data_IF_434943699056
#
_entry.id   IF_434943699056
#
_cell.length_a   1.000
_cell.length_b   1.000
_cell.length_c   1.000
_cell.angle_alpha   90.00
_cell.angle_beta   90.00
_cell.angle_gamma   90.00
#
_symmetry.space_group_name_H-M   'P 1'
#
loop_
_entity.id
_entity.type
_entity.pdbx_description
1 polymer ?
#
# COMPACT_ATOMS: atom_id res chain seq x y z
N UNK A 1 5.92 -5.45 -8.41
CA UNK A 1 7.48 -4.62 -7.68
C UNK A 1 7.20 -6.29 -7.17
N UNK A 2 6.31 -6.68 -6.25
CA UNK A 2 6.45 -7.63 -5.77
C UNK A 2 6.95 -9.19 -6.11
N UNK A 3 6.68 -9.65 -7.82
CA UNK A 3 6.73 -10.30 -8.39
C UNK A 3 8.26 -10.34 -8.94
N UNK A 4 9.18 -9.07 -8.73
CA UNK A 4 10.51 -9.17 -8.76
C UNK A 4 11.19 -10.08 -7.97
N UNK A 5 10.50 -9.85 -6.41
CA UNK A 5 11.46 -10.11 -5.32
C UNK A 5 11.05 -11.66 -4.37
N UNK A 6 9.75 -11.86 -4.87
CA UNK A 6 9.09 -13.28 -4.03
C UNK A 6 9.53 -14.35 -4.05
N UNK A 7 10.12 -14.73 -5.05
CA UNK A 7 10.79 -15.83 -5.62
C UNK A 7 12.34 -16.20 -4.31
N UNK A 8 12.52 -15.00 -4.05
CA UNK A 8 14.11 -15.05 -2.66
C UNK A 8 13.18 -15.96 -1.60
N UNK A 9 11.68 -15.46 -1.09
CA UNK A 9 11.41 -16.47 -0.55
C UNK A 9 10.09 -17.59 -0.56
N UNK A 10 10.10 -18.04 -1.68
CA UNK A 10 9.30 -19.19 -2.07
C UNK A 10 9.45 -20.46 -1.56
N UNK A 11 11.09 -21.06 -0.89
CA UNK A 11 11.03 -21.91 0.10
C UNK A 11 10.56 -21.53 1.53
N UNK A 12 9.99 -20.34 2.08
CA UNK A 12 10.27 -19.50 2.93
C UNK A 12 8.70 -18.64 3.51
N UNK A 13 7.52 -19.73 3.28
CA UNK A 13 6.34 -19.02 3.66
C UNK A 13 5.95 -18.08 4.48
N UNK A 14 6.51 -18.06 5.76
CA UNK A 14 6.90 -17.46 6.95
C UNK A 14 7.43 -16.02 7.08
N UNK A 15 8.62 -16.42 6.26
CA UNK A 15 9.56 -14.92 5.63
C UNK A 15 9.31 -14.08 4.96
N UNK A 16 8.31 -15.00 3.82
CA UNK A 16 7.58 -14.33 2.54
C UNK A 16 6.49 -13.50 3.20
N UNK A 17 5.71 -13.78 4.32
CA UNK A 17 4.59 -12.99 5.40
C UNK A 17 5.42 -12.26 5.85
N UNK A 18 6.53 -12.00 6.16
CA UNK A 18 7.23 -10.92 7.31
C UNK A 18 7.50 -9.96 6.28
N UNK A 19 8.30 -10.24 4.96
CA UNK A 19 8.12 -9.34 3.92
C UNK A 19 7.41 -8.80 3.46
N UNK A 20 6.44 -9.21 2.75
CA UNK A 20 5.21 -8.54 2.87
C UNK A 20 4.92 -7.57 3.69
N UNK A 21 4.51 -7.99 5.08
CA UNK A 21 4.40 -6.89 5.66
C UNK A 21 5.23 -5.61 6.07
N UNK A 22 6.59 -5.86 6.05
CA UNK A 22 7.67 -4.93 6.02
C UNK A 22 7.09 -3.73 5.00
N UNK A 23 7.05 -4.20 3.59
CA UNK A 23 6.45 -3.94 2.40
C UNK A 23 5.05 -2.88 2.59
N UNK A 24 4.09 -3.60 3.49
CA UNK A 24 3.11 -2.88 3.40
C UNK A 24 2.67 -1.59 4.30
N UNK A 25 3.77 -1.42 5.39
CA UNK A 25 3.49 -0.22 6.19
C UNK A 25 5.05 0.62 5.92
N UNK A 26 5.88 -0.06 4.99
CA UNK A 26 6.81 0.95 4.20
C UNK A 26 8.37 0.85 5.94
N UNK A 27 7.43 -0.09 6.55
CA UNK A 27 9.23 -0.34 7.72
C UNK A 27 10.56 -0.66 7.36
N UNK A 28 11.27 0.19 7.06
CA UNK A 28 12.75 -0.65 6.37
C UNK A 28 13.24 -1.53 7.47
N UNK A 29 14.85 -2.14 6.70
CA UNK A 29 15.86 -2.52 7.87
C UNK A 29 16.73 -1.43 7.62
N UNK A 30 17.48 -1.39 8.48
CA UNK A 30 18.62 -1.01 8.96
C UNK A 30 19.81 -1.57 8.82
N UNK A 31 21.27 -1.13 8.31
CA UNK A 31 22.20 -1.52 8.37
C UNK A 31 22.47 -2.68 9.76
N UNK A 32 22.11 -2.18 10.26
CA UNK A 32 22.43 -2.63 12.56
C UNK A 32 21.51 -3.90 12.56
N UNK A 33 20.41 -4.09 11.71
CA UNK A 33 19.71 -5.23 11.70
C UNK A 33 18.36 -4.66 12.37
N UNK A 34 18.03 -3.39 12.51
CA UNK A 34 16.80 -2.88 13.32
C UNK A 34 15.54 -2.62 11.87
N UNK A 35 14.21 -3.13 12.39
CA UNK A 35 13.04 -2.35 11.57
C UNK A 35 12.76 -1.24 12.45
N UNK A 36 12.22 -0.59 11.48
CA UNK A 36 12.08 1.44 11.63
C UNK A 36 10.91 1.69 10.81
N UNK A 37 10.30 2.62 11.69
CA UNK A 37 9.02 3.49 10.57
C UNK A 37 9.61 4.40 10.72
N UNK A 38 10.53 5.15 9.95
CA UNK A 38 11.08 6.90 10.09
C UNK A 38 12.07 6.49 11.22
N UNK A 39 12.40 7.07 11.94
CA UNK A 39 13.19 7.00 12.97
C UNK A 39 12.73 6.25 14.06
N UNK A 40 11.85 5.56 14.28
CA UNK A 40 11.56 4.72 15.57
C UNK A 40 11.69 3.36 14.96
N UNK A 41 12.21 2.83 16.10
CA UNK A 41 12.44 1.23 16.16
C UNK A 41 11.06 0.51 16.06
N UNK A 42 11.16 -0.56 15.87
CA UNK A 42 9.99 -1.42 15.90
C UNK A 42 10.26 -2.24 16.45
N UNK A 43 10.17 -2.75 17.75
CA UNK A 43 11.15 -4.52 18.01
C UNK A 43 10.28 -5.91 17.02
N UNK A 44 11.07 -6.60 16.99
CA UNK A 44 10.89 -7.90 16.25
C UNK A 44 10.09 -8.32 17.22
N UNK A 45 9.24 -8.41 18.72
CA UNK A 45 8.53 -8.53 18.94
C UNK A 45 7.50 -8.76 19.15
N UNK A 46 7.26 -7.25 18.52
CA UNK A 46 5.67 -6.84 18.52
C UNK A 46 5.47 -7.30 16.50
N UNK A 47 6.68 -7.66 15.72
CA UNK A 47 6.39 -7.96 14.45
C UNK A 47 6.17 -9.22 14.62
N UNK A 48 6.63 -10.10 15.59
CA UNK A 48 6.34 -11.43 15.73
C UNK A 48 4.85 -12.00 16.33
N UNK A 49 4.39 -10.96 17.04
CA UNK A 49 3.43 -10.67 17.90
C UNK A 49 1.99 -10.82 16.80
N UNK A 50 2.37 -9.53 16.18
CA UNK A 50 1.23 -9.03 14.71
C UNK A 50 0.91 -10.20 14.06
N UNK A 51 2.31 -10.89 13.35
CA UNK A 51 1.80 -12.07 12.58
C UNK A 51 2.10 -13.84 12.77
N UNK A 52 1.72 -13.57 14.09
CA UNK A 52 1.55 -15.27 14.85
C UNK A 52 2.82 -15.90 14.96
N UNK A 53 3.78 -15.70 14.99
CA UNK A 53 5.36 -16.15 14.44
C UNK A 53 5.99 -16.16 15.23
N UNK A 54 7.41 -16.60 15.41
CA UNK A 54 8.16 -16.54 16.34
C UNK A 54 9.77 -15.47 16.12
N UNK A 55 10.00 -14.77 16.86
CA UNK A 55 10.96 -13.32 17.00
C UNK A 55 12.31 -13.81 16.15
N UNK A 56 12.85 -14.99 16.19
CA UNK A 56 13.60 -15.62 15.73
C UNK A 56 13.43 -15.72 14.19
N UNK A 57 12.23 -15.93 13.55
CA UNK A 57 12.23 -15.89 12.34
C UNK A 57 11.81 -14.80 11.55
N UNK A 58 11.59 -13.35 12.57
CA UNK A 58 11.90 -11.94 12.14
C UNK A 58 13.59 -11.54 12.11
N UNK A 59 14.15 -12.09 13.49
CA UNK A 59 15.11 -11.65 13.07
C UNK A 59 16.32 -12.41 12.17
N UNK A 60 16.20 -13.64 11.43
CA UNK A 60 16.55 -14.14 9.94
C UNK A 60 15.90 -13.18 9.15
N UNK A 61 14.51 -13.42 9.03
CA UNK A 61 14.27 -12.67 7.59
C UNK A 61 15.07 -11.22 7.47
N UNK A 62 15.45 -10.82 8.68
CA UNK A 62 16.44 -9.25 8.28
C UNK A 62 17.22 -9.61 8.09
N UNK A 63 18.16 -10.56 8.77
CA UNK A 63 19.23 -11.19 8.19
C UNK A 63 19.19 -11.64 6.76
N UNK A 64 18.46 -12.24 6.27
CA UNK A 64 18.24 -12.67 4.78
C UNK A 64 18.02 -11.34 4.10
N UNK A 65 17.18 -10.44 4.21
CA UNK A 65 16.90 -9.45 3.53
C UNK A 65 18.32 -8.44 3.46
N UNK A 66 19.25 -8.18 4.60
CA UNK A 66 20.82 -7.13 4.51
C UNK A 66 21.43 -8.36 3.76
N UNK A 67 21.56 -9.41 3.46
CA UNK A 67 22.45 -10.57 2.93
C UNK A 67 22.02 -10.17 0.87
N UNK A 68 21.00 -9.99 0.95
CA UNK A 68 20.38 -10.05 -0.53
C UNK A 68 20.85 -9.26 -0.88
N UNK A 69 21.89 -8.42 -2.36
CA UNK A 69 21.99 -7.01 -2.41
C UNK A 69 20.33 -6.13 -2.87
N UNK A 70 19.60 -6.96 -3.57
CA UNK A 70 18.45 -6.08 -4.38
C UNK A 70 17.63 -6.60 -3.07
N UNK A 71 17.75 -7.17 -2.60
CA UNK A 71 16.77 -7.19 -1.24
C UNK A 71 17.16 -5.63 -0.46
N UNK A 72 17.89 -6.18 0.24
CA UNK A 72 18.97 -4.77 0.88
C UNK A 72 18.68 -3.66 0.62
N UNK A 73 18.33 -3.33 -1.12
CA UNK A 73 18.51 -2.06 -1.62
C UNK A 73 17.57 -1.66 -1.80
N UNK A 74 16.25 -2.59 -1.68
CA UNK A 74 14.76 -2.25 -1.08
C UNK A 74 14.39 -2.16 -0.39
N UNK A 75 14.65 -2.94 1.02
CA UNK A 75 14.18 -3.13 1.84
C UNK A 75 15.05 -1.61 3.32
N UNK A 76 16.08 -1.44 2.91
CA UNK A 76 16.77 -0.19 3.48
C UNK A 76 15.91 1.08 3.15
N UNK A 77 15.66 1.46 2.07
CA UNK A 77 15.35 2.62 1.56
C UNK A 77 13.72 2.59 1.46
N UNK A 78 12.92 1.72 2.21
CA UNK A 78 11.37 2.24 2.55
C UNK A 78 10.82 3.04 3.27
N UNK A 79 9.69 3.86 3.19
CA UNK A 79 9.28 5.17 3.75
C UNK A 79 7.83 5.01 4.24
N UNK A 80 7.52 4.84 5.55
CA UNK A 80 6.33 4.90 5.78
C UNK A 80 5.25 5.66 5.33
N UNK A 81 4.39 5.94 4.63
CA UNK A 81 3.36 6.94 4.21
C UNK A 81 2.16 6.64 5.01
N UNK A 82 1.12 7.84 5.24
CA UNK A 82 -0.04 7.83 5.96
C UNK A 82 -1.21 7.64 5.21
N UNK A 83 -1.87 6.15 5.19
CA UNK A 83 -3.78 6.09 4.16
C UNK A 83 -4.68 7.11 4.98
N UNK A 84 -5.46 8.05 3.97
CA UNK A 84 -5.99 8.65 4.89
C UNK A 84 -7.35 8.36 4.70
N UNK A 85 -7.32 6.75 4.09
CA UNK A 85 -8.76 6.43 3.94
C UNK A 85 -9.80 6.26 4.70
N UNK A 86 -9.67 5.77 6.09
CA UNK A 86 -10.79 6.04 7.03
C UNK A 86 -10.26 7.59 8.27
N UNK A 87 -9.53 8.39 8.06
CA UNK A 87 -9.42 9.67 8.61
C UNK A 87 -9.89 10.99 7.54
N UNK A 88 -9.56 10.78 6.36
CA UNK A 88 -10.31 11.58 5.46
C UNK A 88 -11.42 12.74 5.69
N UNK A 89 -12.52 11.43 5.73
CA UNK A 89 -13.98 12.61 6.36
C UNK A 89 -14.15 13.30 7.81
N UNK A 90 -13.06 13.00 8.68
CA UNK A 90 -13.13 13.48 9.67
C UNK A 90 -12.54 14.95 9.65
N UNK A 91 -11.53 15.28 8.66
CA UNK A 91 -10.81 16.37 7.82
C UNK A 91 -11.46 16.86 7.27
N UNK A 92 -13.09 16.39 6.68
CA UNK A 92 -13.87 17.44 5.38
C UNK A 92 -13.13 16.81 4.21
N UNK A 93 -12.38 15.57 3.84
CA UNK A 93 -11.84 15.65 2.85
C UNK A 93 -13.28 13.94 2.01
N UNK A 94 -13.08 14.56 0.63
CA UNK A 94 -14.03 13.32 -0.31
C UNK A 94 -13.10 12.12 -0.35
N UNK A 95 -13.60 10.82 0.69
CA UNK A 95 -12.68 9.65 0.11
C UNK A 95 -13.59 8.70 -1.02
N UNK A 96 -12.90 7.98 -1.69
CA UNK A 96 -13.29 7.40 -2.80
C UNK A 96 -12.75 6.04 -2.90
N UNK A 97 -13.10 5.02 -2.46
CA UNK A 97 -12.39 3.34 -3.08
C UNK A 97 -12.54 3.15 -4.18
N UNK A 98 -11.96 2.90 -5.37
CA UNK A 98 -12.09 2.31 -6.54
C UNK A 98 -12.11 0.97 -6.40
N UNK A 99 -12.86 -0.33 -6.74
CA UNK A 99 -12.19 -1.60 -7.30
C UNK A 99 -12.30 -1.84 -8.93
N UNK A 100 -11.36 -1.66 -9.35
CA UNK A 100 -10.46 -1.80 -10.88
C UNK A 100 -11.52 -3.11 -11.23
N UNK A 101 -11.35 -3.26 -12.87
CA UNK A 101 -11.39 -4.39 -13.40
C UNK A 101 -9.79 -4.91 -13.72
N UNK A 102 -9.17 -6.05 -13.64
CA UNK A 102 -8.39 -6.64 -13.39
C UNK A 102 -7.57 -6.12 -15.04
N UNK A 103 -6.49 -5.18 -14.97
CA UNK A 103 -5.51 -4.84 -15.59
C UNK A 103 -6.54 -3.57 -16.46
N UNK A 104 -7.50 -2.98 -15.47
CA UNK A 104 -7.82 -1.61 -16.37
C UNK A 104 -6.71 -0.25 -16.30
N UNK A 105 -6.43 -0.62 -17.80
CA UNK A 105 -5.32 0.54 -18.18
C UNK A 105 -5.83 1.55 -18.53
N UNK A 106 -4.95 3.06 -17.74
CA UNK A 106 -5.68 4.20 -17.59
C UNK A 106 -7.15 4.78 -16.59
N UNK A 107 -7.38 3.99 -16.10
CA UNK A 107 -8.59 4.04 -15.06
C UNK A 107 -8.16 5.61 -13.82
N UNK A 108 -7.28 5.28 -13.43
CA UNK A 108 -6.55 6.27 -12.47
C UNK A 108 -6.45 7.70 -13.47
N UNK A 109 -5.95 7.74 -14.60
CA UNK A 109 -5.90 8.99 -15.32
C UNK A 109 -7.32 9.20 -15.77
N UNK A 110 -8.07 8.67 -16.17
CA UNK A 110 -9.50 9.25 -16.36
C UNK A 110 -10.36 9.21 -14.96
N UNK A 111 -10.24 8.73 -14.27
CA UNK A 111 -11.00 9.48 -12.84
C UNK A 111 -9.95 10.56 -12.97
N UNK A 112 -8.38 10.93 -12.58
CA UNK A 112 -8.25 11.75 -12.52
C UNK A 112 -8.79 13.13 -12.51
N UNK A 113 -8.45 12.64 -14.21
CA UNK A 113 -9.29 14.20 -15.33
C UNK A 113 -10.94 14.48 -14.76
N UNK A 114 -11.44 13.11 -14.44
CA UNK A 114 -13.15 13.70 -14.21
C UNK A 114 -13.14 14.57 -12.70
N UNK A 115 -12.46 14.40 -12.29
CA UNK A 115 -12.39 14.97 -10.72
C UNK A 115 -11.79 16.50 -11.27
N UNK A 116 -10.83 16.68 -12.04
CA UNK A 116 -9.78 18.15 -12.20
C UNK A 116 -11.44 18.66 -13.02
N UNK A 117 -11.86 17.94 -13.99
CA UNK A 117 -12.74 18.86 -14.72
C UNK A 117 -14.23 19.41 -13.96
N UNK A 118 -13.82 19.20 -12.62
CA UNK A 118 -14.77 19.48 -11.30
C UNK A 118 -14.51 20.48 -10.19
N UNK A 119 -12.83 21.00 -10.93
CA UNK A 119 -12.12 21.92 -10.19
C UNK A 119 -11.76 21.40 -8.41
N UNK A 120 -11.42 20.06 -8.19
CA UNK A 120 -11.64 19.36 -7.31
C UNK A 120 -9.85 19.29 -7.01
N UNK A 121 -9.83 19.46 -6.39
CA UNK A 121 -7.75 19.23 -5.54
C UNK A 121 -7.80 17.73 -5.48
N UNK A 122 -6.78 16.96 -5.43
CA UNK A 122 -6.77 15.33 -5.10
C UNK A 122 -5.57 15.37 -4.05
N UNK A 123 -5.85 15.58 -3.23
CA UNK A 123 -4.64 15.26 -2.19
C UNK A 123 -3.37 14.35 -2.03
N UNK A 124 -4.33 12.82 -2.28
CA UNK A 124 -3.69 11.83 -2.18
C UNK A 124 -4.57 10.76 -3.00
N UNK A 125 -3.41 9.95 -4.00
CA UNK A 125 -3.73 8.27 -3.89
C UNK A 125 -3.14 7.49 -4.04
N UNK A 126 -3.72 6.32 -3.41
CA UNK A 126 -3.31 5.15 -2.97
C UNK A 126 -3.34 3.80 -4.26
N UNK A 127 -2.46 3.28 -4.91
CA UNK A 127 -2.97 2.46 -6.16
C UNK A 127 -2.31 1.25 -4.99
N UNK A 128 -2.77 0.19 -4.79
CA UNK A 128 -2.48 -1.41 -3.98
C UNK A 128 -1.79 -2.13 -5.75
N UNK A 129 -0.80 -2.67 -5.24
CA UNK A 129 -0.39 -3.46 -6.07
C UNK A 129 -1.49 -4.80 -5.86
N UNK A 130 -1.78 -5.65 -7.12
CA UNK A 130 -2.33 -6.87 -7.32
C UNK A 130 -2.06 -8.03 -6.88
N UNK A 131 -0.51 -8.12 -7.21
CA UNK A 131 0.85 -8.87 -6.66
C UNK A 131 0.91 -9.08 -5.39
N UNK A 132 0.37 -8.07 -4.81
CA UNK A 132 0.61 -7.88 -3.18
C UNK A 132 -0.87 -8.07 -2.41
N UNK A 133 -1.71 -7.29 -3.36
CA UNK A 133 -3.55 -7.27 -2.81
C UNK A 133 -3.87 -7.61 -3.61
N UNK A 134 -4.69 -8.88 -3.48
CA UNK A 134 -5.97 -9.61 -4.56
C UNK A 134 -7.16 -8.72 -4.60
N UNK A 135 -7.00 -8.35 -3.66
CA UNK A 135 -8.11 -6.63 -3.52
C UNK A 135 -7.53 -5.62 -3.73
N UNK A 136 -6.74 -5.59 -4.60
CA UNK A 136 -5.76 -4.30 -4.60
C UNK A 136 -7.28 -3.06 -5.15
N UNK A 137 -7.10 -1.96 -4.45
CA UNK A 137 -8.18 -0.82 -4.52
C UNK A 137 -7.36 0.38 -4.68
N UNK A 138 -7.68 1.45 -5.47
CA UNK A 138 -7.55 2.58 -6.12
C UNK A 138 -8.31 3.53 -5.20
N UNK A 139 -7.58 4.23 -3.60
CA UNK A 139 -7.84 4.81 -2.69
C UNK A 139 -7.88 6.66 -3.74
N UNK A 140 -8.89 7.39 -3.70
CA UNK A 140 -8.74 8.22 -4.03
C UNK A 140 -9.24 9.71 -2.81
N UNK A 141 -8.31 11.07 -2.57
CA UNK A 141 -8.60 11.08 -1.76
C UNK A 141 -8.49 13.20 -2.08
N UNK A 142 -9.96 13.75 -2.06
CA UNK A 142 -9.62 14.65 -2.36
C UNK A 142 -9.92 15.69 -1.07
N UNK A 143 -9.76 17.20 -1.80
CA UNK A 143 -9.84 18.52 -0.68
C UNK A 143 -11.43 18.53 -0.29
N UNK A 144 -12.13 18.08 -1.03
CA UNK A 144 -13.71 18.56 -0.17
C UNK A 144 -14.14 17.14 -0.71
N UNK A 145 -15.57 17.08 -0.85
CA UNK A 145 -16.55 15.90 -0.65
C UNK A 145 -16.74 15.93 -2.31
N UNK A 146 -17.23 15.03 -2.61
CA UNK A 146 -17.24 14.66 -3.76
C UNK A 146 -18.52 14.84 -4.40
N UNK A 147 -18.99 15.49 -5.30
CA UNK A 147 -20.50 15.55 -5.64
C UNK A 147 -20.67 14.49 -6.05
N UNK A 148 -22.31 13.87 -5.64
CA UNK A 148 -23.18 12.82 -6.15
C UNK A 148 -23.37 12.55 -7.43
N UNK A 149 -23.29 13.22 -8.55
CA UNK A 149 -23.17 13.51 -10.13
C UNK A 149 -21.77 13.15 -10.23
N UNK A 150 -20.93 13.29 -10.08
CA UNK A 150 -19.79 12.93 -10.26
C UNK A 150 -19.09 11.42 -9.99
N UNK A 151 -19.34 11.10 -8.57
CA UNK A 151 -19.99 9.88 -8.36
C UNK A 151 -20.60 8.93 -9.21
N UNK A 152 -21.85 8.96 -9.90
CA UNK A 152 -22.40 8.35 -10.98
C UNK A 152 -21.62 8.55 -12.35
N UNK A 153 -21.11 9.45 -12.58
CA UNK A 153 -20.19 9.45 -13.42
C UNK A 153 -18.87 8.53 -13.70
N UNK A 154 -17.94 8.50 -12.61
CA UNK A 154 -16.90 7.68 -12.37
C UNK A 154 -17.15 5.95 -12.22
N UNK A 155 -18.47 6.01 -11.81
CA UNK A 155 -18.78 4.34 -11.25
C UNK A 155 -19.43 3.62 -12.84
N UNK A 156 -19.65 4.71 -14.00
CA UNK A 156 -20.11 4.95 -15.23
C UNK A 156 -18.60 4.30 -16.00
N UNK A 157 -17.22 4.94 -15.79
CA UNK A 157 -16.15 4.62 -16.56
C UNK A 157 -15.85 3.29 -16.64
N UNK A 158 -15.54 2.74 -17.96
CA UNK A 158 -15.22 1.42 -18.39
C UNK A 158 -13.67 1.38 -17.12
N UNK A 159 -13.67 -0.04 -16.61
CA UNK A 159 -13.06 -0.46 -15.87
C UNK A 159 -12.85 0.03 -14.16
N UNK A 160 -14.24 0.45 -14.54
CA UNK A 160 -14.87 0.37 -12.66
C UNK A 160 -15.50 -0.53 -12.24
N UNK A 161 -15.07 -1.59 -11.59
CA UNK A 161 -15.94 -2.87 -11.02
C UNK A 161 -17.17 -2.23 -9.92
N UNK A 162 -16.34 -1.82 -9.09
CA UNK A 162 -17.17 -0.67 -7.66
C UNK A 162 -16.28 0.51 -7.35
N UNK A 163 -17.26 1.39 -6.56
CA UNK A 163 -17.23 2.52 -5.97
C UNK A 163 -17.64 2.64 -4.41
N UNK A 164 -17.13 2.80 -3.41
CA UNK A 164 -17.05 2.67 -2.57
C UNK A 164 -16.82 4.31 -1.72
N UNK A 165 -17.84 4.40 -0.87
CA UNK A 165 -17.53 5.92 -0.13
C UNK A 165 -17.68 5.92 1.24
N UNK A 166 -16.40 6.74 1.66
CA UNK A 166 -16.16 6.82 2.81
C UNK A 166 -17.10 8.34 3.57
#
# INVERSE_FOLDING_TARGET
MWGKIEHYFDEYPVRKQIAKTLLKYGLRVSDDMKIKAGDIEVPYTKIAKALDVDRRVVKETVGMILKIPELKEIYTNLEPTVHMKYVGRHVGYGVIEIEPEPRAIGILAKIAQKIAERDINIIQVVAEDPELYPEATLTIITEKPIPGDLINELSKLEGVKRISIY
#
